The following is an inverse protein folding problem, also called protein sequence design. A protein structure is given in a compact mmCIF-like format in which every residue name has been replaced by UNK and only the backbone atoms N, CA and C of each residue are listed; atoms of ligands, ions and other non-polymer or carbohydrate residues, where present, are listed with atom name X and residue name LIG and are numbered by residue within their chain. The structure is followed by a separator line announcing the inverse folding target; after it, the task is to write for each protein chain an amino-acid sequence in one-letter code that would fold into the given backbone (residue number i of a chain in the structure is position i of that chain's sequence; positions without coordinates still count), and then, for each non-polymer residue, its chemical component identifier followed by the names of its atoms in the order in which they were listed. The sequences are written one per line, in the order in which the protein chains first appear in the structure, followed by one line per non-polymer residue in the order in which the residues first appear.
data_IF_644785409299
#
_entry.id   IF_644785409299
#
_cell.length_a   1.000
_cell.length_b   1.000
_cell.length_c   1.000
_cell.angle_alpha   90.00
_cell.angle_beta   90.00
_cell.angle_gamma   90.00
#
_symmetry.space_group_name_H-M   'P 1'
#
loop_
_entity.id
_entity.type
_entity.pdbx_description
1 polymer ?
#
# COMPACT_ATOMS: atom_id res chain seq x y z
N UNK A 1 10.17 -0.29 -4.11
CA UNK A 1 9.15 -0.90 -4.67
C UNK A 1 9.27 -2.73 -4.56
N UNK A 2 8.51 -3.26 -4.71
CA UNK A 2 8.59 -4.76 -5.31
C UNK A 2 7.48 -5.37 -6.08
N UNK A 3 6.95 -3.77 -6.68
CA UNK A 3 5.40 -4.27 -7.79
C UNK A 3 4.48 -4.02 -6.82
N UNK A 4 4.27 -3.76 -5.76
CA UNK A 4 2.88 -3.20 -5.18
C UNK A 4 2.81 -2.07 -5.39
N UNK A 5 3.05 -0.94 -6.18
CA UNK A 5 2.85 0.15 -6.68
C UNK A 5 2.94 1.63 -5.42
N UNK A 6 4.19 1.01 -4.85
CA UNK A 6 4.62 2.16 -4.02
C UNK A 6 5.29 3.63 -4.65
N UNK A 7 6.01 3.25 -5.89
CA UNK A 7 6.31 4.31 -6.32
C UNK A 7 5.42 5.35 -7.11
N UNK A 8 3.85 5.03 -7.38
CA UNK A 8 2.83 5.96 -8.14
C UNK A 8 2.15 6.90 -6.90
N UNK A 9 2.00 5.70 -5.94
CA UNK A 9 1.31 6.09 -4.34
C UNK A 9 2.25 7.03 -4.14
N UNK A 10 3.79 7.45 -4.27
CA UNK A 10 4.74 8.24 -3.25
C UNK A 10 4.50 9.78 -4.33
N UNK A 11 4.40 9.55 -5.36
CA UNK A 11 4.23 10.62 -6.16
C UNK A 11 2.88 11.64 -6.07
N UNK A 12 1.58 10.84 -6.24
CA UNK A 12 0.43 11.09 -6.01
C UNK A 12 0.31 11.81 -4.61
N UNK A 13 0.66 11.71 -3.76
CA UNK A 13 0.73 11.48 -2.13
C UNK A 13 1.69 13.29 -1.89
N UNK A 14 2.86 13.48 -3.02
CA UNK A 14 3.95 14.40 -3.09
C UNK A 14 2.84 15.38 -3.84
N UNK A 15 2.57 14.98 -4.91
CA UNK A 15 2.01 16.36 -5.82
C UNK A 15 0.96 16.79 -5.31
N UNK A 16 0.10 16.07 -4.90
CA UNK A 16 -0.98 16.64 -3.49
C UNK A 16 -0.50 17.55 -2.64
N UNK A 17 0.03 17.35 -1.70
CA UNK A 17 1.02 17.96 -0.62
C UNK A 17 1.45 19.07 -1.37
N UNK A 18 1.96 18.98 -2.57
CA UNK A 18 2.55 20.61 -3.27
C UNK A 18 1.67 21.66 -3.95
N UNK A 19 0.74 20.75 -4.32
CA UNK A 19 -0.42 21.03 -4.96
C UNK A 19 0.12 21.57 -6.60
N UNK A 20 0.80 20.54 -7.04
CA UNK A 20 1.14 20.47 -8.37
C UNK A 20 0.72 19.23 -9.42
N UNK A 21 0.36 18.95 -10.27
CA UNK A 21 0.06 17.90 -11.44
C UNK A 21 1.34 16.50 -10.89
N UNK A 22 0.96 15.39 -10.62
CA UNK A 22 1.79 13.93 -10.57
C UNK A 22 2.62 13.89 -12.42
N UNK A 23 1.83 14.36 -13.48
CA UNK A 23 2.73 14.59 -14.64
C UNK A 23 3.90 15.45 -14.49
N UNK A 24 4.30 16.33 -13.14
CA UNK A 24 5.61 16.82 -13.42
C UNK A 24 6.70 16.64 -12.51
N UNK A 25 6.32 15.46 -12.32
CA UNK A 25 7.24 14.38 -11.09
C UNK A 25 8.25 13.48 -12.05
N UNK A 26 9.48 13.51 -11.90
CA UNK A 26 10.52 12.81 -12.19
C UNK A 26 10.57 11.59 -10.61
N UNK A 27 10.57 10.79 -10.84
CA UNK A 27 10.85 10.08 -9.64
C UNK A 27 12.26 9.25 -9.62
N UNK A 28 12.82 9.55 -8.67
CA UNK A 28 13.96 8.66 -8.31
C UNK A 28 13.99 7.65 -7.32
N UNK A 29 13.86 6.08 -7.39
CA UNK A 29 13.72 5.41 -6.08
C UNK A 29 14.51 4.30 -6.19
N UNK A 30 15.15 3.15 -5.28
CA UNK A 30 15.76 2.13 -5.42
C UNK A 30 17.51 2.71 -6.10
N UNK A 31 17.89 3.67 -6.18
CA UNK A 31 18.91 4.32 -6.25
C UNK A 31 19.90 4.31 -5.22
N UNK A 32 20.67 3.42 -4.80
CA UNK A 32 21.25 3.74 -3.44
C UNK A 32 22.59 4.44 -3.12
N UNK A 33 22.58 5.16 -4.10
CA UNK A 33 23.80 6.83 -4.50
C UNK A 33 22.44 7.85 -3.98
N UNK A 34 21.72 7.84 -4.50
CA UNK A 34 20.88 9.04 -4.50
C UNK A 34 19.80 8.83 -3.44
N UNK A 35 19.34 7.63 -3.46
CA UNK A 35 17.95 7.71 -2.04
C UNK A 35 17.85 7.13 -0.50
N UNK A 36 17.66 8.14 -0.05
CA UNK A 36 17.57 7.37 1.48
C UNK A 36 17.25 6.37 2.01
N UNK A 37 17.74 6.07 2.83
CA UNK A 37 17.12 4.13 2.85
C UNK A 37 16.01 4.37 4.21
N UNK A 38 14.70 4.34 3.61
CA UNK A 38 13.67 3.90 4.38
C UNK A 38 13.26 2.62 4.65
N UNK A 39 14.31 2.03 5.18
CA UNK A 39 13.89 0.84 5.44
C UNK A 39 13.43 0.03 4.57
N UNK A 40 13.09 -1.52 5.12
CA UNK A 40 12.53 -2.61 4.12
C UNK A 40 10.52 -2.50 3.98
N UNK A 41 10.69 -2.79 2.41
CA UNK A 41 8.82 -3.10 2.04
C UNK A 41 8.46 -3.84 2.89
N UNK A 42 8.13 -3.94 3.86
CA UNK A 42 7.32 -4.77 4.84
C UNK A 42 6.55 -4.51 5.58
N UNK A 43 5.02 -5.28 6.57
CA UNK A 43 4.87 -4.80 7.84
C UNK A 43 3.33 -3.95 7.26
N UNK A 44 3.09 -3.85 5.98
CA UNK A 44 2.21 -2.71 5.04
C UNK A 44 2.55 -1.30 5.75
N UNK A 45 3.83 -1.31 5.59
CA UNK A 45 4.29 0.19 6.63
C UNK A 45 4.48 1.52 5.06
N UNK A 46 4.81 0.93 3.42
CA UNK A 46 4.73 1.90 2.72
C UNK A 46 4.04 3.33 2.43
N UNK A 47 2.61 3.16 2.28
CA UNK A 47 1.88 3.58 2.06
C UNK A 47 1.63 5.04 3.73
N UNK A 48 1.89 4.29 5.31
CA UNK A 48 1.65 4.59 5.77
C UNK A 48 2.57 5.67 6.31
N UNK A 49 4.07 5.31 6.24
CA UNK A 49 5.29 6.06 6.80
C UNK A 49 6.07 6.85 5.63
N UNK A 50 6.10 6.08 4.40
CA UNK A 50 7.38 6.60 3.40
C UNK A 50 6.42 7.74 2.95
N UNK A 51 4.83 7.07 2.67
CA UNK A 51 3.59 8.21 2.09
C UNK A 51 3.53 9.54 3.09
N UNK A 52 3.70 9.27 4.42
CA UNK A 52 3.75 10.34 5.54
C UNK A 52 4.96 11.52 5.47
N UNK A 53 6.43 10.64 5.04
CA UNK A 53 7.58 11.51 4.57
C UNK A 53 7.42 12.20 3.44
N UNK A 54 6.84 11.45 2.25
CA UNK A 54 6.40 12.36 0.87
C UNK A 54 5.77 13.64 1.15
N UNK A 55 4.58 13.34 1.93
CA UNK A 55 3.65 14.48 2.16
C UNK A 55 4.39 15.26 2.84
N UNK A 56 4.58 15.33 3.77
CA UNK A 56 5.50 16.48 4.70
C UNK A 56 7.00 17.01 3.88
N UNK A 57 7.49 16.48 2.60
CA UNK A 57 8.44 16.83 2.11
C UNK A 57 8.06 17.89 0.88
N UNK A 58 6.24 17.33 0.33
CA UNK A 58 5.49 18.13 -0.56
C UNK A 58 5.61 19.21 0.24
N UNK A 59 4.53 19.38 1.58
CA UNK A 59 3.98 20.00 2.33
C UNK A 59 5.22 21.72 2.70
N UNK A 60 6.73 21.34 3.11
CA UNK A 60 7.88 21.91 3.43
C UNK A 60 8.07 22.61 2.08
N UNK A 61 8.09 22.10 0.82
CA UNK A 61 8.65 22.88 -0.23
C UNK A 61 7.41 23.83 -0.94
N UNK A 62 6.15 23.30 -0.56
CA UNK A 62 5.18 24.09 -0.83
C UNK A 62 4.71 25.42 -0.22
N UNK A 63 5.37 25.28 1.27
CA UNK A 63 5.63 26.12 2.17
C UNK A 63 6.85 27.52 1.80
N UNK A 64 7.78 26.90 1.21
CA UNK A 64 8.80 27.50 0.45
C UNK A 64 8.59 28.37 -0.43
N UNK A 65 7.85 27.45 -1.07
CA UNK A 65 7.40 28.33 -2.60
C UNK A 65 6.29 29.21 -1.93
N UNK A 66 5.29 29.45 -1.41
CA UNK A 66 4.53 29.98 -1.01
C UNK A 66 5.48 31.69 -0.31
N UNK A 67 6.05 31.17 1.06
CA UNK A 67 6.59 32.30 1.30
C UNK A 67 7.87 33.20 0.28
N UNK A 68 8.41 32.65 -0.82
CA UNK A 68 9.45 33.12 -1.65
C UNK A 68 8.36 34.03 -2.56
N UNK A 69 7.22 33.79 -3.03
CA UNK A 69 6.26 34.15 -3.37
C UNK A 69 5.64 35.74 -3.13
N UNK A 70 5.61 35.52 -1.66
CA UNK A 70 4.70 36.40 -0.39
C UNK A 70 3.13 36.43 -0.92
N UNK A 71 2.97 35.16 -1.28
CA UNK A 71 1.00 34.99 -1.71
C UNK A 71 0.63 34.10 -0.33
N UNK A 72 -0.67 34.06 -0.02
CA UNK A 72 -1.21 33.35 0.87
C UNK A 72 -0.93 31.74 0.46
N UNK A 73 -1.20 30.81 1.77
CA UNK A 73 -1.42 29.78 1.97
C UNK A 73 -2.77 28.69 0.93
N UNK A 74 -3.25 29.56 0.40
CA UNK A 74 -4.48 28.85 -0.28
C UNK A 74 -3.68 29.45 -1.86
N UNK A 75 -2.60 29.74 -1.91
CA UNK A 75 -2.36 30.13 -3.38
C UNK A 75 -1.83 28.42 -4.54
N UNK A 76 -2.75 28.71 -5.36
CA UNK A 76 -2.66 27.76 -6.52
C UNK A 76 -1.03 27.92 -7.65
N UNK A 77 -0.33 26.74 -7.31
CA UNK A 77 0.59 26.27 -7.86
C UNK A 77 1.05 25.93 -9.06
N UNK A 78 1.62 26.98 -10.10
CA UNK A 78 1.69 26.25 -11.70
C UNK A 78 3.16 26.44 -11.78
N UNK A 79 3.73 25.14 -12.26
CA UNK A 79 5.11 25.04 -12.86
C UNK A 79 5.33 24.74 -14.27
N UNK A 80 5.79 25.35 -15.26
CA UNK A 80 6.40 25.03 -16.65
C UNK A 80 7.85 25.29 -16.99
N UNK A 81 8.28 24.63 -16.91
CA UNK A 81 9.83 24.54 -17.74
C UNK A 81 10.48 25.86 -16.08
N UNK A 82 11.16 26.42 -16.32
CA UNK A 82 11.84 27.40 -15.10
C UNK A 82 10.97 28.41 -14.77
N UNK A 83 9.69 28.53 -15.26
CA UNK A 83 8.71 29.19 -14.63
C UNK A 83 7.65 28.70 -13.78
N UNK A 84 7.83 28.84 -12.31
CA UNK A 84 6.81 28.70 -11.34
C UNK A 84 6.09 30.10 -11.15
N UNK A 85 4.93 29.76 -11.10
CA UNK A 85 3.71 30.78 -10.88
C UNK A 85 2.73 30.52 -10.00
N UNK A 86 2.90 31.54 -8.82
CA UNK A 86 1.84 31.21 -7.68
C UNK A 86 0.64 32.08 -7.80
N UNK A 87 -0.48 31.87 -7.36
CA UNK A 87 -1.78 32.71 -7.79
C UNK A 87 -2.63 32.62 -6.50
N UNK A 88 -2.96 34.10 -6.12
CA UNK A 88 -4.00 34.08 -5.08
C UNK A 88 -4.66 34.98 -5.30
N UNK A 89 -5.54 35.41 -4.03
CA UNK A 89 -6.82 36.77 -4.30
C UNK A 89 -5.91 38.30 -4.56
N UNK A 90 -4.86 37.80 -4.01
CA UNK A 90 -3.82 39.02 -4.61
C UNK A 90 -3.33 39.42 -5.67
N UNK A 91 -3.21 38.41 -6.56
CA UNK A 91 -2.18 38.57 -8.01
C UNK A 91 -1.90 36.76 -8.49
N UNK A 92 -0.70 37.03 -9.61
CA UNK A 92 -0.39 36.23 -9.69
C UNK A 92 1.49 36.28 -9.48
N UNK A 93 1.99 36.01 -9.55
CA UNK A 93 3.48 36.20 -8.91
C UNK A 93 4.47 34.99 -9.78
N UNK A 94 5.18 35.45 -10.47
CA UNK A 94 5.95 34.44 -11.04
C UNK A 94 7.19 34.30 -10.40
N UNK A 95 7.96 33.47 -10.38
CA UNK A 95 9.42 32.98 -9.85
C UNK A 95 10.18 32.23 -11.20
N UNK A 96 11.21 32.88 -11.78
CA UNK A 96 11.70 32.34 -12.20
C UNK A 96 13.14 31.12 -11.54
N UNK A 97 13.12 29.89 -12.14
CA UNK A 97 14.08 29.35 -11.06
C UNK A 97 15.21 29.17 -11.41
N UNK A 98 15.79 29.86 -12.55
CA UNK A 98 17.08 29.88 -12.91
C UNK A 98 17.41 31.31 -11.77
N UNK A 99 16.78 32.02 -11.45
CA UNK A 99 17.41 33.61 -10.89
C UNK A 99 17.66 32.90 -9.52
N UNK A 100 17.22 31.92 -9.10
CA UNK A 100 17.83 31.58 -7.44
C UNK A 100 19.12 31.00 -7.53
N UNK A 101 19.66 31.17 -6.58
CA UNK A 101 20.86 30.40 -6.06
C UNK A 101 21.01 29.08 -6.58
N UNK A 102 21.14 27.88 -7.00
CA UNK A 102 21.46 26.51 -6.86
C UNK A 102 21.89 26.08 -5.33
N UNK A 103 21.47 25.18 -4.70
CA UNK A 103 22.89 24.76 -3.27
C UNK A 103 23.69 23.70 -4.30
N UNK A 104 24.54 23.63 -3.17
CA UNK A 104 25.62 22.20 -3.55
C UNK A 104 25.78 21.14 -4.29
N UNK A 105 24.45 20.57 -4.20
CA UNK A 105 23.62 19.39 -5.00
C UNK A 105 22.98 20.03 -6.15
N UNK A 106 22.79 20.85 -6.55
CA UNK A 106 22.32 21.92 -8.27
C UNK A 106 21.37 21.74 -7.82
N UNK A 107 20.59 21.41 -6.89
CA UNK A 107 18.53 21.74 -6.61
C UNK A 107 18.29 23.48 -6.15
N UNK A 108 17.24 23.81 -6.74
CA UNK A 108 16.77 25.29 -6.80
C UNK A 108 16.14 25.50 -5.10
N UNK A 109 15.30 24.52 -5.48
CA UNK A 109 14.54 24.68 -4.10
C UNK A 109 14.00 23.11 -3.37
N UNK A 110 14.27 22.58 -2.50
CA UNK A 110 13.93 21.13 -1.71
C UNK A 110 13.17 21.61 -0.91
N UNK A 111 12.17 20.25 -0.62
CA UNK A 111 11.23 19.86 0.63
C UNK A 111 11.78 18.23 0.96
N UNK A 112 12.21 18.42 2.36
CA UNK A 112 12.47 17.26 2.84
C UNK A 112 11.70 16.75 3.96
N UNK A 113 11.13 15.76 3.59
CA UNK A 113 10.11 14.77 4.68
C UNK A 113 10.64 13.59 5.69
N UNK A 114 10.75 13.65 6.73
CA UNK A 114 10.81 12.36 7.45
C UNK A 114 9.78 12.05 8.76
N UNK A 115 9.03 10.55 8.31
CA UNK A 115 7.98 10.01 9.45
C UNK A 115 8.67 9.09 10.10
N UNK A 116 8.75 8.90 11.41
CA UNK A 116 8.96 7.87 12.29
C UNK A 116 7.28 8.02 13.11
N UNK A 117 6.83 6.73 13.09
CA UNK A 117 5.52 6.56 13.65
C UNK A 117 6.39 6.78 15.19
N UNK A 118 4.58 6.40 16.30
CA UNK A 118 5.16 6.79 17.46
C UNK A 118 5.14 5.25 18.17
N UNK A 119 6.04 4.33 18.16
CA UNK A 119 5.89 3.37 18.86
C UNK A 119 7.07 3.26 19.82
N UNK A 120 6.65 1.92 20.32
CA UNK A 120 7.50 1.32 21.73
C UNK A 120 8.01 0.09 21.33
N UNK A 121 8.90 -0.32 21.22
CA UNK A 121 9.40 -1.96 21.14
C UNK A 121 9.01 -2.95 22.49
N UNK A 122 8.70 -4.13 22.19
CA UNK A 122 8.25 -4.90 23.33
C UNK A 122 9.31 -5.17 24.17
N UNK A 123 9.15 -5.28 25.49
CA UNK A 123 10.10 -5.50 26.60
C UNK A 123 10.57 -6.64 26.71
N UNK A 124 11.01 -7.29 27.86
CA UNK A 124 11.04 -8.46 28.28
C UNK A 124 10.06 -9.48 28.64
N UNK A 125 8.73 -8.65 29.37
CA UNK A 125 7.53 -9.15 29.26
C UNK A 125 6.84 -9.13 28.31
N UNK A 126 6.85 -8.53 26.72
CA UNK A 126 6.88 -8.99 25.70
C UNK A 126 5.34 -7.47 25.50
N UNK A 127 5.67 -6.62 26.59
CA UNK A 127 4.66 -5.31 26.98
C UNK A 127 5.29 -4.40 26.07
N UNK A 128 4.72 -3.33 25.11
CA UNK A 128 4.73 -2.21 24.55
C UNK A 128 3.98 -1.59 23.18
N UNK A 129 3.99 -0.70 22.44
CA UNK A 129 2.94 -0.22 21.73
C UNK A 129 4.24 -0.79 20.39
N UNK A 130 3.98 -1.79 19.42
CA UNK A 130 5.31 -2.02 18.47
C UNK A 130 4.35 -1.45 17.38
N UNK A 131 3.02 -1.25 17.43
CA UNK A 131 2.49 -0.97 16.15
C UNK A 131 1.80 0.37 16.28
N UNK A 132 1.74 1.81 15.52
CA UNK A 132 0.99 2.76 15.63
C UNK A 132 -0.43 2.62 14.81
N UNK A 133 -0.67 2.03 13.91
CA UNK A 133 -2.14 2.04 13.36
C UNK A 133 -2.35 0.38 13.39
N UNK A 134 -3.55 0.38 13.12
CA UNK A 134 -4.30 -1.41 12.32
C UNK A 134 -5.29 -1.36 11.31
N UNK A 135 -4.85 -2.11 10.35
CA UNK A 135 -6.00 -2.06 9.63
C UNK A 135 -7.08 -3.50 9.81
N UNK A 136 -8.26 -3.30 9.62
CA UNK A 136 -9.29 -4.34 9.92
C UNK A 136 -9.33 -5.17 8.34
N UNK A 137 -10.22 -6.10 8.23
CA UNK A 137 -10.47 -7.28 7.17
C UNK A 137 -11.43 -7.98 7.67
N UNK A 138 -12.10 -8.10 6.19
CA UNK A 138 -13.03 -9.52 6.66
C UNK A 138 -13.38 -10.03 5.42
N UNK A 139 -13.84 -11.27 5.24
CA UNK A 139 -13.70 -11.99 3.68
C UNK A 139 -14.98 -12.96 4.18
N UNK A 140 -15.66 -13.18 2.91
CA UNK A 140 -16.67 -14.44 2.54
C UNK A 140 -16.39 -15.08 1.57
N UNK A 141 -16.07 -16.23 2.13
CA UNK A 141 -15.97 -17.17 0.52
C UNK A 141 -17.43 -17.84 0.19
N UNK A 142 -17.42 -18.32 -0.81
CA UNK A 142 -18.56 -18.89 -1.41
C UNK A 142 -17.61 -20.21 -1.79
N UNK A 143 -17.91 -21.33 -1.23
CA UNK A 143 -17.11 -22.72 -2.17
C UNK A 143 -18.16 -24.05 -2.50
N UNK A 144 -17.74 -24.44 -3.57
CA UNK A 144 -18.38 -26.17 -4.00
C UNK A 144 -17.41 -27.09 -4.07
N UNK A 145 -17.84 -27.82 -3.10
CA UNK A 145 -17.08 -28.86 -2.36
C UNK A 145 -17.68 -30.36 -2.95
N UNK A 146 -16.61 -30.86 -3.96
CA UNK A 146 -17.06 -32.42 -4.12
C UNK A 146 -16.64 -33.12 -3.15
N UNK A 147 -17.12 -33.99 -1.84
CA UNK A 147 -17.02 -34.94 -1.33
C UNK A 147 -16.62 -36.35 -1.31
N UNK A 148 -16.91 -36.78 -3.08
CA UNK A 148 -16.41 -38.08 -3.36
C UNK A 148 -15.29 -37.69 -3.69
N UNK A 149 -14.54 -36.56 -4.10
CA UNK A 149 -13.31 -36.74 -4.46
C UNK A 149 -12.70 -36.02 -3.42
N UNK A 150 -13.25 -35.30 -2.50
CA UNK A 150 -12.42 -34.18 -1.22
C UNK A 150 -12.11 -32.63 -2.27
N UNK A 151 -12.42 -32.69 -3.05
CA UNK A 151 -11.83 -31.13 -4.15
C UNK A 151 -12.75 -29.92 -3.81
N UNK A 152 -12.06 -28.65 -3.86
CA UNK A 152 -12.92 -27.36 -3.42
C UNK A 152 -12.51 -26.56 -4.68
N UNK A 153 -13.66 -26.17 -4.94
CA UNK A 153 -13.41 -24.90 -5.61
C UNK A 153 -14.24 -23.37 -4.99
N UNK A 154 -13.23 -22.45 -4.81
CA UNK A 154 -13.95 -21.31 -4.58
C UNK A 154 -14.66 -20.46 -5.94
N UNK A 155 -15.89 -20.42 -5.37
CA UNK A 155 -16.44 -19.47 -6.61
C UNK A 155 -16.59 -17.94 -6.58
N UNK A 156 -16.61 -17.01 -5.28
CA UNK A 156 -16.46 -15.98 -4.62
C UNK A 156 -16.23 -15.81 -3.65
N UNK A 157 -15.42 -14.69 -3.44
CA UNK A 157 -14.94 -13.78 -2.45
C UNK A 157 -15.38 -12.42 -2.16
N UNK A 158 -15.98 -12.19 -1.27
CA UNK A 158 -16.29 -10.66 -0.71
C UNK A 158 -15.24 -10.49 0.02
N UNK A 159 -15.11 -9.05 0.15
CA UNK A 159 -13.87 -8.54 1.18
C UNK A 159 -13.72 -7.48 1.78
N UNK A 160 -13.68 -7.37 2.17
CA UNK A 160 -13.87 -5.86 3.28
C UNK A 160 -12.86 -5.61 3.60
N UNK A 161 -11.83 -4.62 3.79
CA UNK A 161 -10.84 -3.56 3.87
C UNK A 161 -11.15 -2.69 4.52
N UNK A 162 -10.22 -2.05 5.78
CA UNK A 162 -10.07 -0.85 6.15
C UNK A 162 -8.93 -0.35 5.62
N UNK A 163 -9.10 0.60 4.64
CA UNK A 163 -7.55 1.17 4.09
C UNK A 163 -7.08 2.37 4.73
N UNK A 164 -7.50 3.05 5.59
CA UNK A 164 -8.20 4.24 5.72
C UNK A 164 -8.67 5.17 4.55
N UNK A 165 -8.10 6.71 4.56
CA UNK A 165 -7.93 7.23 3.42
C UNK A 165 -7.43 6.43 1.61
N UNK A 166 -8.43 6.18 0.98
CA UNK A 166 -7.40 5.63 -0.48
C UNK A 166 -7.06 6.61 -1.13
N UNK A 167 -5.79 6.17 -1.45
CA UNK A 167 -4.92 7.19 -2.47
C UNK A 167 -5.61 6.93 -3.44
N UNK A 168 -5.04 6.08 -4.02
CA UNK A 168 -5.50 4.88 -5.35
C UNK A 168 -6.20 3.93 -5.36
N UNK A 169 -7.61 3.92 -5.62
CA UNK A 169 -8.42 2.96 -5.79
C UNK A 169 -7.99 1.35 -6.44
N UNK A 170 -7.63 1.85 -7.83
CA UNK A 170 -7.22 0.78 -8.83
C UNK A 170 -6.26 0.07 -7.91
N UNK A 171 -5.06 0.42 -7.58
CA UNK A 171 -3.82 -0.07 -7.02
C UNK A 171 -4.38 -0.63 -5.52
N UNK A 172 -5.25 0.15 -4.71
CA UNK A 172 -5.65 -0.89 -3.46
C UNK A 172 -6.66 -2.72 -4.24
N UNK A 173 -7.33 -2.22 -4.64
CA UNK A 173 -8.06 -3.45 -5.12
C UNK A 173 -7.06 -4.58 -6.09
N UNK A 174 -5.92 -3.84 -6.23
CA UNK A 174 -4.89 -4.60 -6.91
C UNK A 174 -4.41 -5.48 -5.80
N UNK A 175 -3.82 -4.82 -4.62
CA UNK A 175 -3.29 -5.55 -3.06
C UNK A 175 -3.88 -6.51 -2.79
N UNK A 176 -5.22 -5.80 -2.80
CA UNK A 176 -6.73 -7.08 -2.21
C UNK A 176 -6.74 -8.26 -3.21
N UNK A 177 -6.92 -8.08 -4.68
CA UNK A 177 -6.53 -9.30 -5.21
C UNK A 177 -5.21 -10.23 -5.69
N UNK A 178 -4.27 -9.72 -5.13
CA UNK A 178 -2.97 -10.13 -4.90
C UNK A 178 -3.21 -10.54 -3.55
N UNK A 179 -3.43 -10.02 -2.43
CA UNK A 179 -3.41 -11.27 -1.13
C UNK A 179 -4.48 -12.38 -1.08
N UNK A 180 -5.62 -12.23 -1.87
CA UNK A 180 -6.57 -13.37 -2.09
C UNK A 180 -5.92 -14.16 -2.85
N UNK A 181 -4.99 -14.26 -3.81
CA UNK A 181 -4.29 -15.16 -4.30
C UNK A 181 -3.62 -15.74 -3.69
N UNK A 182 -2.87 -15.43 -2.91
CA UNK A 182 -2.34 -15.66 -1.94
C UNK A 182 -2.72 -16.91 -0.94
N UNK A 183 -3.57 -16.32 -0.62
CA UNK A 183 -4.53 -16.97 0.62
C UNK A 183 -5.45 -18.09 0.21
N UNK A 184 -5.18 -18.00 -1.29
CA UNK A 184 -6.15 -18.66 -1.91
C UNK A 184 -4.89 -20.35 -1.78
N UNK A 185 -3.53 -19.87 -2.30
CA UNK A 185 -3.17 -20.59 -2.57
C UNK A 185 -2.65 -21.82 -1.04
N UNK A 186 -2.06 -20.57 -0.15
CA UNK A 186 -1.71 -21.10 1.22
C UNK A 186 -3.51 -22.24 1.87
N UNK A 187 -4.46 -21.78 1.72
CA UNK A 187 -5.66 -22.56 1.55
C UNK A 187 -5.63 -24.01 1.03
N UNK A 188 -5.44 -23.75 -0.46
CA UNK A 188 -5.76 -25.41 -0.88
C UNK A 188 -4.73 -25.64 -1.72
N UNK A 189 -3.58 -25.26 -2.11
CA UNK A 189 -2.41 -25.83 -3.10
C UNK A 189 -0.92 -25.60 -2.42
N UNK A 190 -0.94 -24.91 -1.65
CA UNK A 190 0.70 -24.42 -1.60
C UNK A 190 1.59 -25.19 -0.22
N UNK A 191 1.85 -25.69 -0.49
CA UNK A 191 2.96 -27.17 0.69
C UNK A 191 4.37 -26.93 0.10
N UNK A 192 5.69 -26.33 0.92
CA UNK A 192 6.40 -26.15 0.72
C UNK A 192 6.86 -28.09 1.68
N UNK A 193 7.68 -28.93 0.45
CA UNK A 193 7.80 -30.39 0.96
C UNK A 193 9.58 -30.43 0.85
N UNK A 194 10.47 -30.60 2.13
CA UNK A 194 11.75 -30.44 2.14
C UNK A 194 12.16 -31.88 0.90
N UNK A 195 12.81 -31.73 0.06
CA UNK A 195 13.96 -32.32 -0.76
C UNK A 195 12.37 -32.41 -1.75
N UNK A 196 11.55 -32.09 -2.16
CA UNK A 196 10.45 -32.72 -3.28
C UNK A 196 10.04 -31.16 -3.74
N UNK A 197 9.72 -30.29 -3.28
CA UNK A 197 9.53 -29.14 -3.77
C UNK A 197 10.86 -28.18 -4.40
N UNK A 198 11.73 -28.62 -5.73
CA UNK A 198 12.34 -28.32 -6.38
C UNK A 198 12.28 -27.19 -7.39
N UNK A 199 10.82 -27.23 -7.71
CA UNK A 199 10.51 -26.47 -8.57
C UNK A 199 9.38 -26.16 -8.81
N UNK A 200 8.21 -25.10 -9.67
CA UNK A 200 7.20 -24.73 -9.46
C UNK A 200 6.44 -26.11 -10.26
N UNK A 201 6.52 -27.20 -10.50
CA UNK A 201 5.33 -27.84 -10.84
C UNK A 201 5.31 -29.35 -9.86
N UNK A 202 6.30 -29.08 -8.31
CA UNK A 202 5.95 -29.86 -7.28
C UNK A 202 5.73 -28.96 -6.31
N UNK A 203 5.88 -27.04 -6.57
CA UNK A 203 5.20 -26.48 -5.08
C UNK A 203 4.22 -25.49 -6.17
N UNK A 204 2.84 -26.17 -6.00
CA UNK A 204 1.99 -25.29 -6.83
C UNK A 204 1.42 -23.87 -6.11
N UNK A 205 1.20 -23.10 -7.36
CA UNK A 205 0.08 -21.85 -7.05
C UNK A 205 -0.81 -21.89 -8.19
N UNK A 206 -1.47 -21.02 -7.22
CA UNK A 206 -3.10 -20.32 -8.14
C UNK A 206 -2.74 -20.37 -9.36
N UNK A 207 -3.15 -20.31 -10.39
CA UNK A 207 -2.88 -19.63 -11.57
C UNK A 207 -4.51 -18.68 -11.94
N UNK A 208 -4.31 -18.55 -13.06
CA UNK A 208 -5.43 -17.37 -13.24
C UNK A 208 -7.00 -18.20 -13.41
N UNK A 209 -7.09 -19.46 -14.03
CA UNK A 209 -7.76 -20.10 -13.91
C UNK A 209 -8.46 -20.68 -12.66
N UNK A 210 -7.82 -21.02 -11.48
CA UNK A 210 -8.31 -20.54 -9.82
C UNK A 210 -8.88 -19.47 -9.46
N UNK A 211 -8.75 -18.37 -9.72
CA UNK A 211 -9.12 -16.89 -9.15
C UNK A 211 -10.64 -17.21 -9.38
N UNK A 212 -10.81 -17.08 -7.92
CA UNK A 212 -12.57 -16.84 -8.38
C UNK A 212 -12.88 -15.76 -8.66
N UNK A 213 -14.67 -15.48 -8.57
CA UNK A 213 -15.32 -13.71 -8.26
C UNK A 213 -14.84 -13.34 -7.17
N UNK A 214 -13.76 -12.12 -7.40
CA UNK A 214 -13.69 -11.26 -6.07
C UNK A 214 -14.39 -9.67 -5.90
N UNK A 215 -15.22 -9.56 -4.83
CA UNK A 215 -15.81 -8.59 -4.89
C UNK A 215 -15.24 -7.89 -3.44
N UNK A 216 -15.38 -6.42 -3.98
CA UNK A 216 -13.90 -5.34 -2.97
C UNK A 216 -14.65 -4.82 -2.61
N UNK A 217 -14.80 -4.24 -1.00
CA UNK A 217 -15.59 -2.96 -0.47
C UNK A 217 -14.05 -2.10 0.32
N UNK A 218 -13.90 -1.04 -0.13
CA UNK A 218 -12.83 0.02 0.62
C UNK A 218 -13.76 -0.10 1.73
N UNK A 219 -13.37 -0.18 2.94
CA UNK A 219 -13.73 0.78 3.85
C UNK A 219 -13.40 1.90 4.53
N UNK A 220 -13.41 3.35 4.25
CA UNK A 220 -12.19 4.28 5.09
C UNK A 220 -12.77 4.72 6.12
N UNK A 221 -11.32 4.35 7.21
CA UNK A 221 -11.51 4.95 8.50
C UNK A 221 -10.49 5.41 8.97
N UNK A 222 -10.11 6.87 8.15
CA UNK A 222 -9.19 7.57 8.23
C UNK A 222 -7.93 7.90 9.33
N UNK A 223 -6.69 7.49 9.14
CA UNK A 223 -5.71 7.47 10.56
C UNK A 223 -5.27 8.78 10.44
N UNK A 224 -5.24 9.32 11.41
CA UNK A 224 -4.97 10.43 12.00
C UNK A 224 -3.18 10.83 11.93
N UNK A 225 -2.74 9.85 11.82
CA UNK A 225 -0.95 9.90 11.43
C UNK A 225 -0.47 9.48 9.96
N UNK A 226 -1.56 9.10 9.42
CA UNK A 226 -1.32 8.54 8.05
C UNK A 226 -1.53 9.71 7.06
N UNK A 227 -0.68 9.73 5.56
CA UNK A 227 -0.98 10.93 4.96
C UNK A 227 -2.62 10.81 4.42
N UNK A 228 -3.09 11.88 4.66
CA UNK A 228 -4.56 12.02 4.41
C UNK A 228 -5.69 10.93 4.63
N UNK A 229 -4.87 10.26 5.89
CA UNK A 229 -5.83 9.21 6.81
C UNK A 229 -5.45 8.15 6.24
N UNK A 230 -4.90 8.26 5.62
CA UNK A 230 -4.46 6.18 4.80
C UNK A 230 -3.38 5.59 5.79
N UNK A 231 -3.73 4.25 5.52
CA UNK A 231 -3.67 2.87 6.41
C UNK A 231 -2.68 2.38 4.82
N UNK A 232 -1.43 1.51 5.05
CA UNK A 232 -1.27 0.52 4.44
C UNK A 232 -2.09 -0.76 4.08
N UNK A 233 -2.21 -1.37 3.04
CA UNK A 233 -2.62 -2.36 2.51
C UNK A 233 -2.26 -3.34 1.62
N UNK A 234 -0.63 -4.13 2.60
CA UNK A 234 0.12 -5.42 1.74
C UNK A 234 -0.17 -6.37 1.98
N UNK A 235 -0.61 -6.84 3.80
CA UNK A 235 -0.03 -8.06 4.71
C UNK A 235 -1.96 -8.33 4.97
N UNK A 236 -2.80 -7.24 5.49
CA UNK A 236 -3.66 -7.78 6.01
C UNK A 236 -4.80 -8.38 4.99
N UNK A 237 -4.92 -8.03 3.41
CA UNK A 237 -5.84 -8.65 2.49
C UNK A 237 -5.72 -10.33 2.29
N UNK A 238 -4.26 -10.70 2.88
CA UNK A 238 -3.84 -11.73 2.61
C UNK A 238 -4.95 -12.58 3.98
N UNK A 239 -4.69 -11.89 4.91
CA UNK A 239 -4.75 -12.86 6.49
C UNK A 239 -6.21 -13.62 6.26
N UNK A 240 -7.49 -13.16 6.00
CA UNK A 240 -8.63 -13.23 6.62
C UNK A 240 -9.05 -14.93 5.32
N UNK A 241 -8.06 -14.76 4.24
CA UNK A 241 -8.79 -15.54 3.26
C UNK A 241 -8.84 -17.27 3.14
N UNK A 242 -7.40 -17.77 3.83
CA UNK A 242 -7.26 -19.18 4.23
C UNK A 242 -8.75 -19.20 5.04
N UNK A 243 -8.55 -18.74 6.26
CA UNK A 243 -10.04 -18.41 7.14
C UNK A 243 -11.02 -18.69 6.74
N UNK A 244 -11.43 -18.10 5.97
CA UNK A 244 -13.28 -17.87 5.04
C UNK A 244 -13.46 -19.06 3.92
N UNK A 245 -12.28 -19.71 3.25
CA UNK A 245 -12.13 -20.75 2.36
C UNK A 245 -12.48 -22.04 3.23
N UNK A 246 -11.77 -22.12 4.85
CA UNK A 246 -11.71 -23.20 5.71
C UNK A 246 -13.34 -23.43 6.12
N UNK A 247 -14.01 -22.09 6.85
CA UNK A 247 -14.74 -21.85 7.36
C UNK A 247 -16.54 -22.42 6.11
N UNK A 248 -15.96 -21.70 4.84
CA UNK A 248 -16.67 -22.52 3.94
C UNK A 248 -17.10 -23.81 3.43
N UNK A 249 -15.69 -24.56 3.99
CA UNK A 249 -15.83 -26.03 3.68
C UNK A 249 -16.10 -26.75 5.04
N UNK A 250 -15.66 -26.39 5.85
CA UNK A 250 -16.28 -26.52 7.34
C UNK A 250 -18.19 -26.47 7.05
N UNK A 251 -18.96 -25.42 6.94
CA UNK A 251 -20.07 -25.38 6.32
C UNK A 251 -20.97 -26.40 5.04
N UNK A 252 -19.94 -26.17 4.27
CA UNK A 252 -20.85 -27.35 3.20
C UNK A 252 -20.46 -29.26 3.61
N UNK A 253 -19.42 -29.56 4.56
CA UNK A 253 -19.25 -30.48 5.07
C UNK A 253 -19.65 -31.01 6.28
N UNK A 254 -19.63 -30.21 7.78
CA UNK A 254 -19.47 -30.41 9.03
C UNK A 254 -18.20 -30.53 8.99
N UNK A 255 -17.03 -30.72 8.41
CA UNK A 255 -15.58 -31.18 9.04
C UNK A 255 -14.79 -30.43 8.71
N UNK A 256 -13.84 -30.05 10.21
CA UNK A 256 -12.98 -28.99 10.72
C UNK A 256 -11.50 -29.46 9.91
N UNK A 257 -10.73 -28.71 9.29
CA UNK A 257 -9.59 -28.67 8.58
C UNK A 257 -8.58 -27.73 9.44
N UNK A 258 -7.73 -28.70 9.81
CA UNK A 258 -6.91 -28.08 10.46
C UNK A 258 -5.28 -28.11 10.31
N UNK A 259 -5.17 -28.83 9.21
CA UNK A 259 -3.76 -28.43 8.47
C UNK A 259 -4.14 -27.94 6.84
N UNK A 260 -2.84 -27.04 6.63
CA UNK A 260 -2.99 -26.57 5.09
C UNK A 260 -1.69 -26.64 4.37
N UNK A 261 -2.50 -26.55 3.01
CA UNK A 261 -3.45 -26.48 2.04
C UNK A 261 -4.90 -27.82 2.40
N UNK A 262 -5.73 -27.45 2.51
CA UNK A 262 -7.25 -28.44 2.41
C UNK A 262 -6.86 -28.94 0.68
N UNK A 263 -6.00 -30.52 0.96
CA UNK A 263 -5.75 -31.20 -0.06
C UNK A 263 -6.76 -32.10 0.01
N UNK A 264 -7.31 -32.88 -1.28
CA UNK A 264 -8.34 -34.23 -0.81
C UNK A 264 -8.32 -35.13 -0.05
N UNK A 265 -6.71 -35.79 0.66
CA UNK A 265 -5.99 -36.27 1.46
C UNK A 265 -6.69 -35.89 2.81
N UNK A 266 -6.83 -34.85 3.36
CA UNK A 266 -6.79 -33.81 4.47
C UNK A 266 -8.53 -33.99 4.75
#
# INVERSE_FOLDING_TARGET
DIGQGANTVMVQICADALGISASKFDLVMGDTDLTADAGKTSASRQTFVSGKAAQLAGERLRAKIIHLAEVSDRAAIHIEGEKLTAKDETGEHLIILSDILPQENGDVLTGEGTFDPPTTPLDENRQGSPYATYGFGAQIAEVEVDTSLGTTKVLRIAAAHDVGKTINPTQVEGQIHGGIAQGLGLALMEEYIQEVSENLHDYLMPTVGDMPSIEVMLIEDPEPLGPYGAKGIGEHALIPTAPAILGGIKHATGVAIHHLPATPDR
#
